data_IF_863622881925
#
_entry.id   IF_863622881925
#
_cell.length_a   1.000
_cell.length_b   1.000
_cell.length_c   1.000
_cell.angle_alpha   90.00
_cell.angle_beta   90.00
_cell.angle_gamma   90.00
#
_symmetry.space_group_name_H-M   'P 1'
#
loop_
_entity.id
_entity.type
_entity.pdbx_description
1 polymer ?
#
# COMPACT_ATOMS: atom_id res chain seq x y z
N UNK A 1 17.92 19.40 5.87
CA UNK A 1 18.20 20.22 5.00
C UNK A 1 16.86 20.59 4.87
N UNK A 2 16.67 22.40 5.07
CA UNK A 2 15.50 22.88 4.93
C UNK A 2 15.55 23.64 3.38
N UNK A 3 14.89 23.07 2.52
CA UNK A 3 14.55 23.66 1.28
C UNK A 3 14.00 24.91 1.10
N UNK A 4 15.20 26.35 1.04
CA UNK A 4 14.68 27.73 1.07
C UNK A 4 14.67 28.70 -0.08
N UNK A 5 14.62 27.39 -1.23
CA UNK A 5 14.55 28.17 -2.73
C UNK A 5 13.55 27.79 -2.88
N UNK A 6 12.64 28.41 -3.11
CA UNK A 6 10.82 28.58 -4.18
C UNK A 6 10.72 27.86 -5.48
N UNK A 7 11.78 28.42 -6.24
CA UNK A 7 11.85 27.45 -7.45
C UNK A 7 12.26 26.54 -7.57
N UNK A 8 13.16 25.83 -6.66
CA UNK A 8 13.28 24.32 -6.47
C UNK A 8 12.14 23.77 -5.65
N UNK A 9 11.20 24.40 -4.90
CA UNK A 9 10.05 23.74 -4.42
C UNK A 9 9.22 23.77 -5.69
N UNK A 10 8.95 24.37 -6.68
CA UNK A 10 8.14 24.25 -7.61
C UNK A 10 8.46 23.52 -8.77
N UNK A 11 9.77 23.38 -8.97
CA UNK A 11 10.15 22.66 -9.71
C UNK A 11 10.08 20.58 -9.16
N UNK A 12 10.26 20.77 -7.66
CA UNK A 12 10.12 19.03 -7.52
C UNK A 12 8.71 19.30 -7.22
N UNK A 13 7.50 20.31 -7.28
CA UNK A 13 6.18 19.98 -6.64
C UNK A 13 5.69 19.73 -8.68
N UNK A 14 6.34 19.76 -9.51
CA UNK A 14 5.32 19.71 -10.77
C UNK A 14 6.24 18.35 -11.38
N UNK A 15 6.84 18.09 -10.69
CA UNK A 15 7.19 16.23 -10.87
C UNK A 15 6.52 15.42 -10.03
N UNK A 16 5.70 15.86 -9.19
CA UNK A 16 5.22 14.85 -8.54
C UNK A 16 4.05 14.93 -8.98
N UNK A 17 3.63 13.90 -9.85
CA UNK A 17 2.46 13.03 -10.18
C UNK A 17 1.85 12.05 -9.18
N UNK A 18 0.93 12.48 -8.42
CA UNK A 18 0.26 11.17 -7.18
C UNK A 18 1.03 10.93 -5.73
N UNK A 19 0.51 10.87 -4.91
CA UNK A 19 1.10 10.01 -3.35
C UNK A 19 2.16 9.46 -3.65
N UNK A 20 2.39 9.53 -2.64
CA UNK A 20 3.82 8.22 -2.00
C UNK A 20 3.34 7.08 -1.82
N UNK A 21 3.36 6.29 -2.52
CA UNK A 21 3.73 4.52 -2.72
C UNK A 21 5.03 3.92 -2.60
N UNK A 22 4.76 3.14 -1.03
CA UNK A 22 5.76 1.99 -1.23
C UNK A 22 5.38 0.38 -1.29
N UNK A 23 6.48 -0.29 -2.15
CA UNK A 23 6.11 -1.52 -2.34
C UNK A 23 7.36 -2.55 -1.93
N UNK A 24 7.51 -3.26 -1.19
CA UNK A 24 8.79 -4.49 -1.11
C UNK A 24 8.31 -5.51 -2.54
N UNK A 25 9.00 -5.21 -3.76
CA UNK A 25 9.12 -6.57 -4.40
C UNK A 25 9.10 -7.65 -4.45
N UNK A 26 8.27 -8.12 -4.01
CA UNK A 26 7.84 -10.00 -3.37
C UNK A 26 6.61 -10.39 -3.71
N UNK A 27 6.74 -11.56 -3.96
CA UNK A 27 5.76 -12.44 -4.06
C UNK A 27 5.17 -13.24 -2.95
N UNK A 28 4.22 -12.99 -2.08
CA UNK A 28 3.58 -13.28 -1.07
C UNK A 28 2.06 -14.37 -1.29
N UNK A 29 2.41 -15.20 -0.95
CA UNK A 29 1.63 -16.88 -1.41
C UNK A 29 1.08 -17.59 0.01
N UNK A 30 0.21 -17.70 0.30
CA UNK A 30 -0.92 -18.52 1.78
C UNK A 30 0.26 -19.86 1.89
N UNK A 31 0.54 -20.21 3.08
CA UNK A 31 1.29 -21.43 3.28
C UNK A 31 2.70 -21.38 2.50
N UNK A 32 3.61 -20.40 2.05
CA UNK A 32 4.65 -20.62 1.11
C UNK A 32 5.03 -19.40 1.54
N UNK A 33 5.06 -18.67 1.36
CA UNK A 33 5.88 -17.32 2.24
C UNK A 33 5.60 -17.46 3.60
N UNK A 34 7.27 -17.32 3.99
CA UNK A 34 7.88 -16.94 5.13
C UNK A 34 7.61 -15.49 5.45
N UNK A 35 7.39 -14.83 6.65
CA UNK A 35 7.49 -13.55 7.19
C UNK A 35 9.21 -12.94 7.16
N UNK A 36 9.10 -11.99 6.36
CA UNK A 36 10.00 -11.52 6.32
C UNK A 36 10.62 -10.03 6.62
N UNK A 37 11.57 -9.77 7.42
CA UNK A 37 11.83 -8.51 8.33
C UNK A 37 13.45 -7.92 7.30
N UNK A 38 13.59 -6.90 7.53
CA UNK A 38 14.57 -6.00 6.94
C UNK A 38 15.16 -5.54 8.14
N UNK A 39 16.56 -5.37 8.02
CA UNK A 39 17.54 -4.29 9.15
C UNK A 39 18.45 -3.76 8.59
N UNK A 40 19.16 -2.69 9.13
CA UNK A 40 20.37 -1.75 8.93
C UNK A 40 21.39 -2.30 9.07
N UNK A 41 22.06 -2.32 8.74
CA UNK A 41 23.57 -3.17 9.25
C UNK A 41 24.53 -2.18 8.03
N UNK A 42 24.79 -1.59 8.70
CA UNK A 42 26.92 -1.16 7.77
C UNK A 42 26.49 -0.06 6.59
N UNK A 43 25.33 0.47 6.25
CA UNK A 43 24.67 0.81 5.34
C UNK A 43 24.19 0.33 4.79
N UNK A 44 23.78 -0.86 4.85
CA UNK A 44 22.72 -1.94 3.86
C UNK A 44 21.57 -2.34 4.25
N UNK A 45 20.60 -2.76 3.73
CA UNK A 45 19.24 -3.05 4.48
C UNK A 45 19.51 -4.76 3.83
N UNK A 46 19.76 -5.52 4.81
CA UNK A 46 19.74 -6.54 5.13
C UNK A 46 18.16 -7.17 5.31
N UNK A 47 17.88 -8.50 3.79
CA UNK A 47 16.31 -9.17 4.36
C UNK A 47 16.55 -10.40 4.37
N UNK A 48 15.96 -10.64 5.49
CA UNK A 48 15.39 -12.30 6.09
C UNK A 48 14.72 -12.43 6.66
N UNK A 49 14.16 -13.83 6.29
CA UNK A 49 13.25 -14.72 5.93
C UNK A 49 13.19 -14.99 7.68
N UNK A 50 12.01 -15.56 8.70
CA UNK A 50 11.23 -15.79 9.62
C UNK A 50 11.08 -16.83 9.43
N UNK A 51 10.73 -18.03 10.37
CA UNK A 51 10.43 -19.39 10.42
C UNK A 51 8.73 -18.90 10.47
N UNK A 52 8.36 -17.91 10.53
CA UNK A 52 6.73 -17.92 10.94
C UNK A 52 6.07 -18.02 9.31
N UNK A 53 4.99 -18.96 8.54
CA UNK A 53 4.72 -18.96 7.57
C UNK A 53 3.56 -18.35 7.54
N UNK A 54 3.13 -17.08 6.81
CA UNK A 54 2.27 -16.18 6.18
C UNK A 54 0.81 -17.43 5.85
N UNK A 55 -0.53 -17.04 6.33
CA UNK A 55 -1.59 -17.35 6.29
C UNK A 55 -2.72 -16.51 5.16
N UNK A 56 -2.36 -15.20 5.21
CA UNK A 56 -3.46 -14.74 4.54
C UNK A 56 -2.49 -12.86 4.26
N UNK A 57 -3.48 -12.38 3.06
CA UNK A 57 -2.91 -10.75 3.37
C UNK A 57 -4.25 -10.41 3.94
N UNK A 58 -4.00 -9.01 5.00
CA UNK A 58 -4.99 -8.21 5.51
C UNK A 58 -3.83 -6.55 5.17
N UNK A 59 -5.37 -6.01 4.16
CA UNK A 59 -5.31 -4.89 3.55
C UNK A 59 -6.49 -4.18 4.20
N UNK A 60 -5.80 -2.29 4.91
CA UNK A 60 -6.93 -1.86 5.65
C UNK A 60 -7.13 -0.65 5.23
N UNK A 61 -8.03 0.61 4.48
CA UNK A 61 -7.87 1.23 4.19
C UNK A 61 -8.05 2.43 5.11
N UNK A 62 -8.18 3.60 5.17
CA UNK A 62 -8.15 4.58 5.74
C UNK A 62 -9.26 5.91 5.78
N UNK A 63 -9.85 5.79 6.43
CA UNK A 63 -11.42 6.78 6.10
C UNK A 63 -10.64 8.56 6.33
N UNK A 64 -11.05 8.81 5.42
CA UNK A 64 -11.08 10.49 5.40
C UNK A 64 -9.64 10.92 5.63
N UNK A 65 -8.31 10.66 5.36
CA UNK A 65 -7.30 10.97 5.33
C UNK A 65 -7.45 12.62 4.40
N UNK A 66 -8.27 13.36 3.55
CA UNK A 66 -7.87 14.34 3.21
C UNK A 66 -9.45 15.46 3.81
N UNK A 67 -10.06 14.88 4.23
CA UNK A 67 -11.15 15.62 5.45
C UNK A 67 -10.65 16.47 6.49
N UNK A 68 -9.72 14.84 7.50
CA UNK A 68 -8.94 14.74 8.26
C UNK A 68 -8.38 16.13 8.62
N UNK A 69 -6.86 15.70 7.34
CA UNK A 69 -6.11 16.73 7.13
C UNK A 69 -6.51 18.82 7.05
N UNK A 70 -7.70 18.95 6.75
CA UNK A 70 -8.10 19.93 5.83
C UNK A 70 -8.99 20.56 7.61
N UNK A 71 -9.40 19.34 8.33
CA UNK A 71 -10.55 19.61 9.77
C UNK A 71 -9.71 20.48 10.95
N UNK A 72 -8.21 20.71 11.10
CA UNK A 72 -7.35 20.97 12.36
C UNK A 72 -7.88 20.09 13.59
N UNK A 73 -8.34 19.26 13.65
CA UNK A 73 -8.65 18.30 14.45
C UNK A 73 -7.88 17.76 15.33
N UNK A 74 -7.48 18.19 16.39
CA UNK A 74 -6.37 17.52 17.18
C UNK A 74 -6.80 16.42 17.98
N UNK A 75 -5.88 15.21 18.20
CA UNK A 75 -6.71 13.79 18.66
C UNK A 75 -5.39 13.56 19.29
N UNK A 76 -5.67 12.55 20.52
CA UNK A 76 -4.91 12.47 21.56
C UNK A 76 -3.78 11.10 21.06
N UNK A 77 -4.28 10.79 19.89
CA UNK A 77 -2.88 9.62 19.63
C UNK A 77 -2.06 10.28 18.47
N UNK A 78 -2.34 11.59 17.97
CA UNK A 78 -1.63 12.53 16.98
C UNK A 78 -0.97 13.76 17.18
N UNK A 79 -0.12 13.31 18.08
CA UNK A 79 0.94 14.93 18.06
C UNK A 79 0.88 15.95 17.15
N UNK A 80 1.12 15.56 15.56
CA UNK A 80 1.28 16.46 14.82
C UNK A 80 0.08 16.11 13.67
N UNK A 81 -0.92 16.88 13.54
CA UNK A 81 -2.01 17.13 12.85
C UNK A 81 -1.47 17.45 11.04
N UNK A 82 -0.68 18.08 10.86
CA UNK A 82 -0.10 18.74 9.58
C UNK A 82 0.69 17.83 8.20
N UNK A 83 0.24 16.57 9.22
CA UNK A 83 1.02 15.46 7.92
C UNK A 83 0.31 13.96 8.06
N UNK A 84 -0.53 13.70 6.70
CA UNK A 84 -1.42 12.75 6.51
C UNK A 84 -0.59 11.99 6.80
N UNK A 85 0.61 11.75 5.87
CA UNK A 85 1.81 10.70 6.45
C UNK A 85 2.19 10.32 7.84
N UNK A 86 2.11 11.52 8.80
CA UNK A 86 1.99 11.18 9.99
C UNK A 86 0.85 9.89 10.30
N UNK A 87 0.09 10.17 9.92
CA UNK A 87 -0.94 9.21 10.39
C UNK A 87 -0.85 7.86 10.11
N UNK A 88 -0.64 7.64 8.73
CA UNK A 88 -0.37 6.31 8.28
C UNK A 88 0.73 5.65 8.99
N UNK A 89 1.69 6.47 9.51
CA UNK A 89 2.98 5.74 10.68
C UNK A 89 2.46 5.96 11.70
N UNK A 90 1.74 6.54 12.14
CA UNK A 90 1.26 6.51 13.62
C UNK A 90 0.51 5.47 13.88
N UNK A 91 -0.77 4.77 13.03
CA UNK A 91 -1.56 3.89 12.87
C UNK A 91 -0.27 2.56 12.99
N UNK A 92 0.58 2.47 11.72
CA UNK A 92 1.88 1.72 11.88
C UNK A 92 2.46 1.38 13.11
N UNK A 93 3.27 2.48 13.97
CA UNK A 93 3.63 2.12 14.73
C UNK A 93 3.16 2.00 15.81
N UNK A 94 2.26 2.96 16.43
CA UNK A 94 2.03 3.44 17.52
C UNK A 94 0.61 2.51 17.80
N UNK A 95 0.23 1.83 16.93
CA UNK A 95 -0.79 0.71 16.95
C UNK A 95 -0.33 -0.83 16.68
N UNK A 96 -0.39 -0.97 15.50
CA UNK A 96 -0.10 -2.49 14.71
C UNK A 96 1.32 -3.02 16.04
N UNK A 97 2.28 -1.94 15.97
CA UNK A 97 4.06 -2.60 16.34
C UNK A 97 3.59 -2.58 17.57
N UNK A 98 3.10 -1.84 18.28
CA UNK A 98 2.65 -1.93 19.36
C UNK A 98 2.11 -2.87 20.53
N UNK A 99 1.10 -3.73 20.00
CA UNK A 99 -0.04 -4.50 19.90
C UNK A 99 0.02 -6.06 19.49
N UNK A 100 0.71 -5.74 18.28
CA UNK A 100 1.00 -7.21 17.74
C UNK A 100 2.05 -7.54 17.35
N UNK A 101 2.42 -9.29 17.03
CA UNK A 101 3.84 -9.73 17.44
C UNK A 101 4.18 -9.26 16.20
N UNK A 102 5.10 -8.82 16.55
CA UNK A 102 6.12 -7.80 14.79
C UNK A 102 6.94 -9.29 13.70
N UNK A 103 6.84 -10.42 14.64
CA UNK A 103 7.80 -11.33 13.59
C UNK A 103 6.55 -12.52 13.36
N UNK A 104 4.96 -11.49 13.27
CA UNK A 104 4.19 -12.63 12.27
C UNK A 104 3.29 -11.85 11.33
N UNK A 105 4.06 -10.22 11.05
CA UNK A 105 3.31 -10.03 10.00
C UNK A 105 4.80 -8.79 8.76
N UNK A 106 4.11 -8.77 8.09
CA UNK A 106 4.78 -7.81 7.18
C UNK A 106 4.71 -6.88 6.61
N UNK A 107 5.06 -5.55 6.66
CA UNK A 107 4.45 -4.69 5.38
C UNK A 107 4.79 -5.17 4.02
N UNK A 108 3.78 -5.24 2.89
CA UNK A 108 3.80 -5.92 1.19
C UNK A 108 3.60 -4.62 0.78
N UNK A 109 2.73 -4.00 0.80
CA UNK A 109 2.37 -2.42 -0.39
C UNK A 109 1.23 -1.39 0.66
N UNK A 110 1.38 -0.16 0.17
CA UNK A 110 0.68 0.86 0.45
C UNK A 110 0.99 1.88 -0.41
N UNK A 111 -0.53 2.33 -0.05
CA UNK A 111 -0.42 3.83 -1.04
C UNK A 111 -0.48 4.93 -0.13
N UNK A 112 -1.46 5.96 0.03
CA UNK A 112 -1.16 7.30 0.52
C UNK A 112 -2.37 7.12 1.65
N UNK A 113 -3.52 6.37 1.83
CA UNK A 113 -4.48 5.78 2.61
C UNK A 113 -4.73 4.53 2.53
N UNK A 114 -3.88 3.38 1.94
CA UNK A 114 -3.98 2.05 2.56
C UNK A 114 -2.61 1.47 2.67
N UNK A 115 -3.07 0.22 3.42
CA UNK A 115 -1.86 -0.58 3.40
C UNK A 115 -2.20 -2.04 3.38
N UNK A 116 -1.58 -2.71 3.09
CA UNK A 116 -1.39 -4.28 2.70
C UNK A 116 -0.15 -4.86 3.60
N UNK A 117 -0.44 -6.15 4.16
CA UNK A 117 0.03 -6.98 5.39
C UNK A 117 0.06 -8.22 5.02
N UNK A 118 1.16 -8.98 4.47
CA UNK A 118 1.44 -10.21 4.95
C UNK A 118 1.11 -10.93 6.61
N UNK A 119 -0.10 -11.75 6.83
CA UNK A 119 -0.32 -12.04 8.17
C UNK A 119 0.22 -13.93 8.57
N UNK A 120 1.16 -13.91 9.23
CA UNK A 120 1.18 -15.27 10.09
C UNK A 120 0.20 -15.54 10.69
N UNK A 121 -1.00 -15.33 10.82
CA UNK A 121 -2.11 -16.01 11.65
C UNK A 121 -2.25 -17.49 12.18
N UNK A 122 -3.19 -17.41 12.90
CA UNK A 122 -3.73 -19.06 13.17
C UNK A 122 -3.98 -19.84 11.59
N UNK A 123 -3.77 -21.14 11.32
CA UNK A 123 -3.52 -21.75 10.02
C UNK A 123 -5.41 -22.11 10.09
N UNK A 124 -5.73 -22.42 11.53
CA UNK A 124 -6.85 -23.32 11.95
C UNK A 124 -8.24 -21.64 11.57
N UNK A 125 -8.21 -20.91 11.73
CA UNK A 125 -8.91 -19.76 11.50
C UNK A 125 -9.09 -19.45 10.45
N UNK A 126 -10.39 -18.64 9.64
CA UNK A 126 -10.05 -18.25 8.39
C UNK A 126 -9.91 -16.95 8.42
N UNK A 127 -9.86 -15.78 7.48
CA UNK A 127 -9.09 -14.90 7.10
C UNK A 127 -9.57 -13.55 7.75
N UNK A 128 -10.98 -13.35 8.17
CA UNK A 128 -11.61 -12.83 8.76
C UNK A 128 -10.87 -12.69 10.42
N UNK A 129 -10.54 -12.95 11.05
CA UNK A 129 -9.27 -12.87 12.13
C UNK A 129 -8.38 -11.71 12.09
N UNK A 130 -8.11 -11.46 10.65
CA UNK A 130 -7.47 -10.19 10.42
C UNK A 130 -5.99 -10.36 11.04
N UNK A 131 -5.47 -9.23 11.95
CA UNK A 131 -4.51 -8.92 13.06
C UNK A 131 -4.92 -9.85 14.32
N UNK A 132 -6.22 -10.07 14.77
CA UNK A 132 -6.57 -11.11 15.92
C UNK A 132 -5.71 -11.95 16.13
N UNK A 133 -4.79 -12.84 15.85
CA UNK A 133 -4.65 -14.27 15.97
C UNK A 133 -3.31 -13.88 16.29
N UNK A 134 -2.38 -12.54 16.30
CA UNK A 134 -1.05 -12.29 16.22
C UNK A 134 -1.21 -10.92 17.26
N UNK A 135 -2.28 -10.75 18.36
CA UNK A 135 -2.28 -9.53 19.33
C UNK A 135 -1.21 -10.11 20.41
N UNK A 136 -0.43 -9.58 20.69
CA UNK A 136 0.58 -9.86 21.76
C UNK A 136 0.38 -8.83 23.05
N UNK A 137 -0.23 -8.06 23.01
CA UNK A 137 -0.75 -6.98 24.19
C UNK A 137 -2.47 -6.83 23.92
N UNK A 138 -3.09 -7.89 24.43
CA UNK A 138 -4.14 -7.72 24.28
C UNK A 138 -4.95 -6.79 25.27
N UNK A 139 -4.50 -6.01 26.20
CA UNK A 139 -5.49 -5.24 26.83
C UNK A 139 -5.19 -3.69 26.29
N UNK A 140 -3.99 -3.38 25.44
CA UNK A 140 -3.66 -2.55 24.87
C UNK A 140 -4.72 -2.16 23.82
N UNK A 141 -5.00 -3.55 23.23
CA UNK A 141 -5.60 -3.76 21.54
C UNK A 141 -6.88 -3.39 21.77
N UNK A 142 -7.48 -4.39 23.22
CA UNK A 142 -9.20 -3.96 23.12
C UNK A 142 -9.10 -2.78 23.69
N UNK A 143 -8.38 -1.71 24.16
CA UNK A 143 -9.20 -0.30 24.67
C UNK A 143 -8.79 0.37 23.76
N UNK A 144 -8.09 0.04 22.57
CA UNK A 144 -8.38 0.82 21.49
C UNK A 144 -8.58 0.50 19.98
N UNK A 145 -8.92 -0.51 19.89
CA UNK A 145 -9.01 -1.08 18.45
C UNK A 145 -10.36 -0.60 17.90
N UNK A 146 -11.49 0.18 18.88
CA UNK A 146 -12.45 0.73 18.46
C UNK A 146 -12.30 2.21 18.28
N UNK A 147 -11.12 2.90 18.92
CA UNK A 147 -10.63 4.22 18.41
C UNK A 147 -9.73 4.50 17.01
N UNK A 148 -9.68 3.39 16.14
CA UNK A 148 -9.59 3.04 14.90
C UNK A 148 -10.21 2.42 13.51
N UNK A 149 -10.93 0.71 14.56
CA UNK A 149 -11.70 0.43 14.07
C UNK A 149 -13.48 0.83 13.74
N UNK A 150 -14.58 0.13 13.00
CA UNK A 150 -15.30 0.57 13.13
C UNK A 150 -15.90 -0.30 14.24
N UNK A 151 -16.73 0.58 15.07
CA UNK A 151 -17.29 -0.35 16.38
C UNK A 151 -18.85 -0.94 15.76
N UNK A 152 -19.36 -2.26 15.83
CA UNK A 152 -20.63 -3.05 15.30
C UNK A 152 -21.34 -2.37 16.51
N UNK A 153 -21.42 -1.80 17.44
CA UNK A 153 -22.32 -0.88 18.50
C UNK A 153 -22.55 0.17 17.98
N UNK A 154 -21.92 1.09 16.95
CA UNK A 154 -22.22 2.38 17.06
C UNK A 154 -23.00 1.89 15.22
N UNK A 155 -23.33 3.37 15.05
CA UNK A 155 -24.19 3.62 13.20
C UNK A 155 -22.97 4.02 12.38
N UNK A 156 -23.49 4.04 10.89
CA UNK A 156 -22.34 4.31 9.93
C UNK A 156 -21.58 5.22 9.93
N UNK A 157 -21.56 6.26 10.63
CA UNK A 157 -20.90 7.14 10.54
C UNK A 157 -19.89 6.92 11.37
N UNK A 158 -19.72 5.77 12.48
CA UNK A 158 -18.53 5.33 13.24
C UNK A 158 -17.93 4.50 12.40
N UNK A 159 -18.56 3.84 11.10
CA UNK A 159 -17.87 3.47 9.74
C UNK A 159 -16.87 4.37 9.13
N UNK A 160 -17.29 5.23 8.91
CA UNK A 160 -16.60 6.22 8.13
C UNK A 160 -15.66 7.94 8.71
N UNK A 161 -15.84 7.32 10.48
CA UNK A 161 -14.77 8.51 11.51
C UNK A 161 -13.72 8.91 10.73
N UNK A 162 -13.42 10.36 11.06
CA UNK A 162 -11.99 10.71 11.09
C UNK A 162 -11.30 10.03 11.57
N UNK A 163 -10.36 9.81 10.41
CA UNK A 163 -8.77 8.96 10.99
C UNK A 163 -9.58 7.94 11.72
N UNK A 164 -10.28 6.95 10.82
CA UNK A 164 -10.81 5.63 11.11
C UNK A 164 -10.33 4.84 10.59
N UNK A 165 -9.85 3.46 10.39
CA UNK A 165 -9.59 2.50 9.49
C UNK A 165 -10.55 1.35 9.19
N UNK A 166 -10.97 1.03 7.92
CA UNK A 166 -11.48 -0.23 7.73
C UNK A 166 -10.71 -1.40 7.20
N UNK A 167 -11.25 -2.40 7.36
CA UNK A 167 -10.85 -3.46 6.42
C UNK A 167 -10.83 -3.48 5.00
N UNK A 168 -10.66 -3.50 4.20
CA UNK A 168 -10.61 -3.63 2.83
C UNK A 168 -10.23 -4.31 1.63
N UNK A 169 -8.96 -5.06 2.03
CA UNK A 169 -8.75 -6.46 1.17
C UNK A 169 -8.56 -7.65 2.41
N UNK A 170 -8.81 -8.86 1.57
CA UNK A 170 -8.53 -10.01 1.88
C UNK A 170 -8.07 -11.05 1.00
N UNK A 171 -6.84 -11.60 1.01
CA UNK A 171 -6.39 -11.87 -0.19
C UNK A 171 -5.50 -13.79 0.19
N UNK A 172 -5.27 -14.63 -0.38
CA UNK A 172 -4.32 -15.91 -0.26
C UNK A 172 -3.16 -15.31 -0.80
N UNK A 173 -3.19 -14.22 -2.15
CA UNK A 173 -1.68 -14.08 -2.27
C UNK A 173 -1.62 -12.38 -2.62
N UNK A 174 -0.47 -11.87 -2.61
CA UNK A 174 -0.36 -10.58 -2.90
C UNK A 174 1.30 -10.58 -4.01
N UNK A 175 0.98 -9.94 -5.06
CA UNK A 175 2.15 -9.82 -6.54
C UNK A 175 2.25 -8.01 -6.09
N UNK A 176 2.96 -7.20 -5.13
CA UNK A 176 3.47 -5.96 -5.74
C UNK A 176 4.50 -5.58 -6.40
N UNK A 177 4.35 -4.87 -8.29
CA UNK A 177 5.58 -5.00 -8.71
C UNK A 177 5.95 -3.78 -8.91
N UNK A 178 5.09 -2.49 -8.46
CA UNK A 178 5.18 -1.55 -8.06
C UNK A 178 4.33 -1.06 -7.24
N UNK A 179 4.82 0.22 -7.07
CA UNK A 179 3.67 1.59 -6.28
C UNK A 179 2.75 1.58 -7.21
N UNK A 180 1.46 1.15 -6.66
CA UNK A 180 0.01 1.30 -7.10
C UNK A 180 -0.26 0.30 -8.76
N UNK A 181 0.72 -0.96 -8.67
CA UNK A 181 0.64 -1.45 -9.71
C UNK A 181 1.17 -3.01 -8.89
N UNK A 182 -0.16 -3.66 -8.86
CA UNK A 182 -0.41 -5.05 -7.73
C UNK A 182 -1.40 -6.19 -8.58
N UNK A 183 -1.03 -7.16 -8.02
CA UNK A 183 -2.02 -8.24 -8.38
C UNK A 183 -2.49 -8.91 -7.05
N UNK A 184 -3.96 -8.60 -6.45
CA UNK A 184 -4.12 -9.04 -5.21
C UNK A 184 -5.17 -10.24 -5.49
N UNK A 185 -5.00 -11.70 -5.52
CA UNK A 185 -6.30 -12.88 -5.23
C UNK A 185 -6.56 -12.83 -4.12
N UNK A 186 -8.21 -12.17 -4.22
CA UNK A 186 -9.45 -11.95 -3.47
C UNK A 186 -10.09 -13.39 -3.06
N UNK A 187 -9.86 -14.50 -3.78
CA UNK A 187 -10.77 -15.40 -3.92
C UNK A 187 -11.39 -16.01 -2.63
N UNK A 188 -10.87 -15.24 -1.58
CA UNK A 188 -11.23 -15.51 0.13
C UNK A 188 -13.03 -14.66 0.57
N UNK A 189 -13.06 -13.70 -0.74
CA UNK A 189 -14.13 -12.47 -1.10
C UNK A 189 -15.02 -13.33 -1.86
N UNK A 190 -16.32 -13.93 -2.07
CA UNK A 190 -16.82 -14.48 -2.62
C UNK A 190 -17.93 -13.45 -4.00
N UNK A 191 -17.17 -11.83 -3.60
CA UNK A 191 -17.87 -11.50 -4.98
C UNK A 191 -17.12 -10.99 -6.07
N UNK A 192 -15.57 -10.65 -5.54
CA UNK A 192 -14.50 -10.25 -6.31
C UNK A 192 -13.68 -11.74 -6.16
N UNK A 193 -13.44 -12.83 -7.13
CA UNK A 193 -12.46 -13.76 -6.54
C UNK A 193 -10.90 -13.16 -6.41
N UNK A 194 -10.53 -12.04 -8.13
CA UNK A 194 -8.96 -11.45 -8.03
C UNK A 194 -9.80 -10.43 -8.20
N UNK A 195 -8.53 -9.71 -7.56
CA UNK A 195 -8.06 -8.35 -7.87
C UNK A 195 -6.84 -7.83 -8.31
N UNK A 196 -7.03 -7.45 -9.92
CA UNK A 196 -5.95 -6.84 -10.63
C UNK A 196 -5.86 -5.53 -10.63
N UNK A 197 -4.92 -4.77 -9.68
CA UNK A 197 -5.27 -3.16 -9.58
C UNK A 197 -3.49 -2.85 -10.57
N UNK A 198 -3.83 -1.90 -11.42
CA UNK A 198 -3.04 -1.15 -12.55
C UNK A 198 -3.21 0.69 -12.19
N UNK A 199 -2.54 1.45 -11.85
CA UNK A 199 -2.87 2.42 -12.21
C UNK A 199 -2.42 3.31 -13.41
N UNK A 200 -2.82 3.99 -13.73
CA UNK A 200 -3.05 4.74 -15.39
C UNK A 200 -3.13 3.73 -16.32
N UNK A 201 -3.93 2.63 -16.97
CA UNK A 201 -4.36 2.09 -17.50
C UNK A 201 -5.46 1.28 -17.03
N UNK A 202 -6.47 1.48 -17.86
CA UNK A 202 -7.75 0.30 -18.07
C UNK A 202 -7.48 -1.08 -18.10
N UNK A 203 -7.27 -1.59 -17.71
CA UNK A 203 -7.41 -3.42 -17.67
C UNK A 203 -8.40 -3.85 -18.50
N UNK A 204 -9.73 -3.45 -18.83
CA UNK A 204 -10.76 -3.96 -20.01
C UNK A 204 -10.11 -3.45 -21.04
N UNK A 205 -9.65 -2.36 -21.15
CA UNK A 205 -8.90 -2.36 -22.84
C UNK A 205 -7.61 -2.87 -22.91
N UNK A 206 -7.35 -2.93 -21.84
CA UNK A 206 -5.52 -4.06 -21.92
C UNK A 206 -5.35 -5.13 -20.97
N UNK A 207 -6.49 -6.20 -21.71
CA UNK A 207 -6.32 -7.96 -21.20
C UNK A 207 -5.23 -8.73 -21.16
N UNK A 208 -3.93 -7.96 -22.09
CA UNK A 208 -2.62 -8.45 -22.01
C UNK A 208 -2.17 -8.48 -20.41
N UNK A 209 -2.13 -7.54 -19.93
CA UNK A 209 -2.21 -7.21 -18.42
C UNK A 209 -2.38 -8.33 -17.50
N UNK A 210 -2.04 -9.66 -17.10
CA UNK A 210 -2.90 -10.09 -16.33
C UNK A 210 -1.60 -10.85 -15.33
N UNK A 211 -2.09 -11.71 -14.58
CA UNK A 211 -1.39 -12.46 -13.80
C UNK A 211 0.34 -12.82 -14.51
N UNK A 212 -0.14 -14.11 -15.47
CA UNK A 212 0.99 -14.48 -16.49
C UNK A 212 2.02 -13.25 -16.64
N UNK A 213 1.34 -12.53 -16.88
CA UNK A 213 2.80 -10.94 -17.70
C UNK A 213 2.93 -10.43 -16.28
N UNK A 214 2.71 -10.03 -14.83
CA UNK A 214 3.26 -9.78 -13.77
C UNK A 214 3.94 -10.56 -13.82
N UNK A 215 4.01 -12.36 -13.27
CA UNK A 215 4.79 -13.11 -13.32
C UNK A 215 6.06 -13.32 -14.01
N UNK A 216 5.81 -13.29 -15.47
CA UNK A 216 6.88 -13.33 -16.53
C UNK A 216 8.22 -11.88 -16.35
N UNK A 217 6.96 -10.67 -15.56
CA UNK A 217 7.98 -9.68 -15.16
C UNK A 217 8.91 -9.89 -14.14
N UNK A 218 8.34 -10.50 -13.27
CA UNK A 218 9.06 -10.24 -12.50
C UNK A 218 10.25 -11.37 -12.54
N UNK A 219 9.92 -12.72 -13.52
CA UNK A 219 11.30 -13.47 -13.67
C UNK A 219 12.13 -13.10 -14.74
N UNK A 220 11.71 -12.23 -15.74
CA UNK A 220 12.56 -12.56 -16.95
C UNK A 220 12.78 -10.73 -17.22
N UNK A 221 12.15 -10.07 -16.66
CA UNK A 221 12.34 -8.60 -16.68
C UNK A 221 11.42 -8.08 -18.13
N UNK A 222 10.09 -8.91 -18.27
CA UNK A 222 9.62 -8.58 -19.70
C UNK A 222 8.37 -7.36 -19.55
N UNK A 223 8.58 -6.07 -20.34
CA UNK A 223 7.67 -5.39 -20.27
C UNK A 223 6.37 -5.40 -21.04
N UNK A 224 5.38 -5.17 -20.78
CA UNK A 224 3.93 -4.91 -21.38
C UNK A 224 3.76 -3.69 -21.41
N UNK A 225 3.18 -3.55 -22.73
CA UNK A 225 3.20 -2.39 -22.68
C UNK A 225 1.03 -2.21 -22.98
N UNK A 226 0.41 -0.74 -22.36
CA UNK A 226 -0.94 -0.85 -22.73
C UNK A 226 -0.99 0.32 -23.36
N UNK A 227 -2.73 0.30 -23.77
CA UNK A 227 -3.37 1.48 -24.35
C UNK A 227 -3.46 2.16 -23.05
N UNK A 228 -3.48 3.39 -22.79
CA UNK A 228 -4.47 4.38 -22.19
C UNK A 228 -5.49 5.67 -22.92
N UNK A 229 -6.45 5.55 -22.98
CA UNK A 229 -7.51 7.02 -23.39
C UNK A 229 -7.03 8.04 -22.62
N UNK A 230 -7.43 9.23 -23.02
CA UNK A 230 -7.22 10.39 -21.98
C UNK A 230 -7.96 11.17 -22.58
N UNK A 231 -9.05 11.81 -22.28
CA UNK A 231 -9.86 13.64 -22.66
C UNK A 231 -8.95 14.23 -22.32
N UNK A 232 -8.89 15.06 -23.43
CA UNK A 232 -8.08 16.39 -23.07
C UNK A 232 -8.80 17.48 -23.96
N UNK A 233 -8.63 18.81 -23.04
CA UNK A 233 -9.55 20.41 -23.70
C UNK A 233 -7.99 20.88 -24.26
N UNK A 234 -8.53 21.10 -24.96
CA UNK A 234 -7.29 22.42 -26.08
C UNK A 234 -7.96 23.19 -26.27
N UNK A 235 -7.76 24.47 -26.59
CA UNK A 235 -8.93 25.76 -26.70
C UNK A 235 -9.91 25.48 -27.26
N UNK A 236 -10.60 25.46 -25.69
CA UNK A 236 -11.82 25.11 -25.86
C UNK A 236 -12.35 23.67 -26.29
N UNK A 237 -11.48 23.03 -27.16
CA UNK A 237 -12.16 21.44 -27.82
C UNK A 237 -11.83 20.14 -27.13
N UNK A 238 -12.65 19.28 -26.95
CA UNK A 238 -12.13 18.39 -26.12
C UNK A 238 -11.99 17.52 -27.05
N UNK A 239 -10.86 16.75 -27.36
CA UNK A 239 -10.25 16.18 -27.92
C UNK A 239 -10.15 14.42 -27.22
N UNK A 240 -10.40 13.41 -27.44
CA UNK A 240 -9.58 11.95 -26.95
C UNK A 240 -8.15 11.73 -27.83
N UNK A 241 -7.52 11.05 -27.26
CA UNK A 241 -6.25 10.91 -27.07
C UNK A 241 -5.61 9.19 -26.83
N UNK A 242 -5.33 8.74 -27.49
CA UNK A 242 -4.72 7.72 -27.14
C UNK A 242 -3.25 7.61 -27.29
N UNK A 243 -2.64 7.22 -25.95
CA UNK A 243 -1.17 6.89 -25.86
C UNK A 243 -0.74 5.54 -25.32
N UNK A 244 0.22 4.95 -25.85
CA UNK A 244 0.95 3.94 -25.82
C UNK A 244 1.83 3.96 -24.29
N UNK A 245 1.39 3.31 -23.24
CA UNK A 245 2.40 3.64 -21.86
C UNK A 245 3.05 1.85 -21.34
N UNK A 246 3.84 2.25 -20.83
CA UNK A 246 4.58 0.67 -20.31
C UNK A 246 3.35 0.68 -19.12
N UNK A 247 2.90 -0.89 -19.07
CA UNK A 247 1.87 -0.90 -17.85
C UNK A 247 2.83 -1.84 -17.12
N UNK A 248 3.64 -3.35 -17.30
CA UNK A 248 3.88 -3.70 -16.78
C UNK A 248 5.58 -3.18 -16.70
N UNK A 249 6.37 -3.14 -15.79
CA UNK A 249 8.09 -2.85 -15.90
C UNK A 249 8.64 -3.41 -14.91
N UNK A 250 9.51 -4.40 -14.64
CA UNK A 250 10.48 -4.94 -13.11
C UNK A 250 11.02 -3.84 -12.34
N UNK A 251 11.02 -2.58 -12.82
CA UNK A 251 11.62 -1.78 -12.05
C UNK A 251 10.68 -0.61 -11.80
N UNK A 252 9.56 -0.49 -11.61
CA UNK A 252 9.13 0.94 -11.19
C UNK A 252 9.55 1.60 -9.54
N UNK A 253 11.08 1.71 -10.02
CA UNK A 253 11.73 2.75 -9.05
C UNK A 253 11.19 4.06 -9.58
N UNK A 254 10.52 4.80 -8.88
CA UNK A 254 9.70 5.92 -8.53
C UNK A 254 11.74 6.87 -8.27
N UNK A 255 12.44 6.36 -8.11
CA UNK A 255 13.86 6.86 -7.89
C UNK A 255 14.73 5.73 -7.82
N UNK A 256 15.88 5.93 -8.28
CA UNK A 256 17.48 5.15 -8.55
C UNK A 256 18.18 6.22 -7.66
N UNK A 257 18.99 5.19 -6.63
CA UNK A 257 19.77 5.85 -5.93
C UNK A 257 21.15 6.01 -6.97
N UNK A 258 21.83 7.18 -7.58
CA UNK A 258 22.85 6.93 -8.43
C UNK A 258 24.11 7.08 -7.39
N UNK A 259 25.47 6.19 -7.88
CA UNK A 259 27.01 5.71 -6.95
C UNK A 259 27.73 7.14 -6.05
N UNK A 260 26.49 8.55 -6.54
CA UNK A 260 26.96 9.61 -5.79
C UNK A 260 26.23 9.61 -4.24
N UNK A 261 25.31 8.58 -4.12
CA UNK A 261 24.17 9.11 -3.11
C UNK A 261 23.46 10.01 -3.40
N UNK A 262 22.79 10.68 -5.02
CA UNK A 262 21.97 11.49 -4.85
C UNK A 262 21.17 10.67 -6.10
N UNK A 263 19.71 11.12 -5.44
CA UNK A 263 18.51 10.45 -5.88
C UNK A 263 18.17 11.07 -7.15
N UNK A 264 17.84 10.99 -8.25
CA UNK A 264 17.13 11.31 -9.43
C UNK A 264 15.98 10.70 -9.65
N UNK A 265 15.22 11.59 -10.19
CA UNK A 265 13.84 10.32 -10.99
C UNK A 265 14.14 10.54 -12.89
N UNK A 266 13.92 9.60 -12.70
CA UNK A 266 13.94 9.50 -14.24
C UNK A 266 12.73 9.75 -15.29
N UNK A 267 12.75 10.90 -16.48
CA UNK A 267 11.97 10.98 -17.23
C UNK A 267 10.49 9.78 -17.77
#
# INVERSE_FOLDING_TARGET
>A
MSITNEDTYHILRNGITGGLANVIHRYNIKGQTHINKMKLEERKVLSYDLDHIMTHITGVDKNSLYPSMFSGLKQDFIKYTDCSKYWVMNFYYNFLCRCLDQNRFHYVYGDTDSMMFAVAGDPNLDYTQGFSAIVSDKQFYDENFYKFFPDPGKDVYDEKKLLGVAYEHCGLSLIALAPKNYWLLEDLDKKNPETVKLKGLNLKSNPQINKQAIEENIKNGTVVKGKNMSLRQRAGEMSQIEFLKNGITGCHTKMLTADSYKCQNLQ
#
